data_IF_507015471969
#
_entry.id   IF_507015471969
#
_cell.length_a   1.000
_cell.length_b   1.000
_cell.length_c   1.000
_cell.angle_alpha   90.00
_cell.angle_beta   90.00
_cell.angle_gamma   90.00
#
_symmetry.space_group_name_H-M   'P 1'
#
loop_
_entity.id
_entity.type
_entity.pdbx_description
1 polymer ?
#
# COMPACT_ATOMS: atom_id res chain seq x y z
N UNK A 1 -17.69 17.67 -5.18
CA UNK A 1 -18.65 16.86 -4.97
C UNK A 1 -18.21 15.87 -6.22
N UNK A 2 -16.39 15.23 -5.95
CA UNK A 2 -16.46 13.99 -6.57
C UNK A 2 -16.81 12.76 -6.43
N UNK A 3 -18.01 12.04 -6.95
CA UNK A 3 -18.63 10.91 -6.79
C UNK A 3 -17.58 9.95 -6.68
N UNK A 4 -17.55 9.29 -5.63
CA UNK A 4 -16.48 8.29 -5.30
C UNK A 4 -16.94 6.40 -6.45
N UNK A 5 -17.34 6.74 -7.97
CA UNK A 5 -17.98 5.72 -8.29
C UNK A 5 -16.98 4.28 -8.32
N UNK A 6 -17.78 3.63 -7.43
CA UNK A 6 -17.32 2.05 -7.17
C UNK A 6 -16.73 1.48 -8.68
N UNK A 7 -15.00 1.20 -8.49
CA UNK A 7 -14.46 0.39 -9.71
C UNK A 7 -15.02 -0.42 -9.57
N UNK A 8 -15.25 -1.43 -10.62
CA UNK A 8 -15.91 -3.21 -10.29
C UNK A 8 -14.52 -3.69 -10.42
N UNK A 9 -13.94 -4.54 -10.33
CA UNK A 9 -13.05 -5.30 -10.29
C UNK A 9 -13.16 -6.54 -10.87
N UNK A 10 -13.45 -7.33 -12.09
CA UNK A 10 -13.69 -8.28 -12.14
C UNK A 10 -12.43 -9.57 -12.40
N UNK A 11 -11.77 -10.23 -11.71
CA UNK A 11 -10.82 -11.00 -11.27
C UNK A 11 -11.24 -12.17 -11.51
N UNK A 12 -10.83 -13.20 -12.49
CA UNK A 12 -10.78 -14.42 -13.03
C UNK A 12 -9.43 -14.87 -11.87
N UNK A 13 -9.59 -15.63 -10.74
CA UNK A 13 -8.51 -16.25 -9.56
C UNK A 13 -8.88 -17.77 -10.24
N UNK A 14 -7.75 -18.38 -9.85
CA UNK A 14 -7.88 -19.93 -10.06
C UNK A 14 -8.49 -20.15 -8.46
N UNK A 15 -9.30 -21.58 -8.58
CA UNK A 15 -9.53 -22.39 -7.92
C UNK A 15 -8.81 -22.33 -6.21
N UNK A 16 -7.05 -22.68 -6.62
CA UNK A 16 -6.63 -22.38 -5.61
C UNK A 16 -6.29 -21.30 -4.62
N UNK A 17 -6.43 -19.89 -5.69
CA UNK A 17 -6.66 -18.34 -5.28
C UNK A 17 -7.65 -18.11 -4.37
N UNK A 18 -8.96 -18.99 -4.93
CA UNK A 18 -10.28 -18.75 -4.22
C UNK A 18 -10.61 -19.41 -2.59
N UNK A 19 -9.02 -20.19 -2.79
CA UNK A 19 -9.01 -21.35 -1.40
C UNK A 19 -8.65 -20.44 -0.62
N UNK A 20 -7.11 -19.55 -0.88
CA UNK A 20 -6.30 -19.15 -0.09
C UNK A 20 -6.91 -17.75 0.40
N UNK A 21 -8.04 -17.34 -0.55
CA UNK A 21 -9.01 -15.98 -0.29
C UNK A 21 -9.65 -16.29 0.80
N UNK A 22 -10.44 -17.40 1.20
CA UNK A 22 -11.21 -17.83 2.15
C UNK A 22 -10.38 -18.10 2.99
N UNK A 23 -9.62 -18.72 3.29
CA UNK A 23 -8.92 -18.98 4.49
C UNK A 23 -8.31 -17.81 5.28
N UNK A 24 -7.75 -16.88 4.25
CA UNK A 24 -7.41 -15.34 4.62
C UNK A 24 -8.75 -14.87 5.38
N UNK A 25 -9.96 -14.69 4.43
CA UNK A 25 -11.09 -14.17 5.31
C UNK A 25 -11.82 -14.58 6.59
N UNK A 26 -11.63 -15.49 6.51
CA UNK A 26 -12.14 -16.53 8.02
C UNK A 26 -11.02 -16.03 8.75
N UNK A 27 -9.50 -16.44 8.85
CA UNK A 27 -8.88 -16.15 9.85
C UNK A 27 -8.53 -15.12 10.34
N UNK A 28 -9.16 -13.68 9.62
CA UNK A 28 -8.88 -12.03 10.05
C UNK A 28 -10.15 -11.86 9.80
N UNK A 29 -11.17 -12.69 10.55
CA UNK A 29 -12.78 -12.08 10.51
C UNK A 29 -13.30 -11.15 9.78
N UNK A 30 -12.71 -10.99 8.69
CA UNK A 30 -12.74 -10.32 7.45
C UNK A 30 -14.41 -10.47 6.66
N UNK A 31 -14.89 -9.21 6.32
CA UNK A 31 -16.74 -9.01 6.21
C UNK A 31 -16.69 -9.22 4.43
N UNK A 32 -15.70 -9.44 3.86
CA UNK A 32 -15.69 -9.90 2.28
C UNK A 32 -14.42 -10.15 1.53
N UNK A 33 -15.05 -10.82 0.75
CA UNK A 33 -13.36 -11.00 0.12
C UNK A 33 -12.77 -10.38 -0.88
N UNK A 34 -13.46 -9.19 -0.90
CA UNK A 34 -13.31 -7.86 -1.00
C UNK A 34 -11.86 -6.80 -0.26
N UNK A 35 -12.63 -7.14 0.65
CA UNK A 35 -11.53 -6.69 1.67
C UNK A 35 -10.47 -7.39 1.80
N UNK A 36 -10.30 -8.73 2.24
CA UNK A 36 -9.07 -9.18 1.74
C UNK A 36 -8.41 -8.95 0.66
N UNK A 37 -8.85 -8.79 -0.56
CA UNK A 37 -7.88 -8.39 -1.56
C UNK A 37 -7.55 -6.76 -1.12
N UNK A 38 -8.38 -5.63 -0.82
CA UNK A 38 -8.11 -4.56 -0.54
C UNK A 38 -7.18 -4.43 0.34
N UNK A 39 -6.68 -5.49 1.66
CA UNK A 39 -5.61 -5.60 2.82
C UNK A 39 -4.55 -6.26 1.88
N UNK A 40 -4.61 -7.17 0.91
CA UNK A 40 -3.16 -7.04 0.31
C UNK A 40 -2.62 -6.45 -0.28
N UNK A 41 -3.66 -5.70 -1.41
CA UNK A 41 -3.26 -5.17 -2.12
C UNK A 41 -2.09 -3.34 -1.26
N UNK A 42 -2.93 -2.86 -0.08
CA UNK A 42 -2.13 -2.75 0.61
C UNK A 42 -1.14 -2.84 1.57
N UNK A 43 -1.18 -4.24 1.75
CA UNK A 43 0.30 -4.96 2.38
C UNK A 43 1.69 -5.11 1.09
N UNK A 44 1.01 -5.15 0.10
CA UNK A 44 2.02 -5.07 -1.41
C UNK A 44 2.35 -3.78 -1.51
N UNK A 45 1.46 -2.83 -1.65
CA UNK A 45 2.08 -1.28 -1.90
C UNK A 45 3.10 -0.73 -0.84
N UNK A 46 2.84 -1.02 0.21
CA UNK A 46 3.76 -0.62 1.95
C UNK A 46 5.02 -1.20 1.33
N UNK A 47 5.55 -2.50 0.85
CA UNK A 47 6.63 -2.64 0.64
C UNK A 47 7.40 -2.27 -0.78
N UNK A 48 6.84 -0.94 -1.55
CA UNK A 48 6.85 -0.78 -2.51
C UNK A 48 6.94 0.40 -3.19
N UNK A 49 6.61 1.09 -2.20
CA UNK A 49 5.87 2.78 -2.41
C UNK A 49 5.59 3.28 -0.85
N UNK A 50 5.88 4.77 -0.89
CA UNK A 50 5.15 5.76 0.13
C UNK A 50 4.23 6.56 -0.20
N UNK A 51 4.19 7.00 0.39
CA UNK A 51 3.35 8.60 0.23
C UNK A 51 3.88 9.71 -0.20
N UNK A 52 3.79 10.27 -1.13
CA UNK A 52 4.38 11.58 -1.83
C UNK A 52 3.90 12.53 -0.74
N UNK A 53 4.86 13.19 -0.14
CA UNK A 53 4.58 14.46 0.56
C UNK A 53 3.89 15.58 -0.37
N UNK A 54 4.51 15.77 -1.54
CA UNK A 54 4.00 17.06 -2.39
C UNK A 54 2.39 16.79 -3.02
N UNK A 55 2.58 15.67 -3.02
CA UNK A 55 1.01 15.39 -3.54
C UNK A 55 0.01 14.68 -3.09
N UNK A 56 0.26 13.58 -2.13
CA UNK A 56 -0.36 12.40 -1.63
C UNK A 56 -0.35 11.27 -2.31
N UNK A 57 0.19 10.97 -3.63
CA UNK A 57 -0.23 10.14 -4.40
C UNK A 57 0.82 9.24 -4.18
N UNK A 58 1.18 7.92 -4.75
CA UNK A 58 1.87 6.93 -4.20
C UNK A 58 3.29 7.22 -4.83
N UNK A 59 4.58 6.82 -4.46
CA UNK A 59 5.59 7.65 -5.05
C UNK A 59 6.70 6.06 -4.70
N UNK A 60 6.74 5.25 -5.66
CA UNK A 60 7.44 3.98 -6.04
C UNK A 60 8.81 4.10 -5.31
N UNK A 61 9.30 3.42 -4.66
CA UNK A 61 10.74 3.17 -4.18
C UNK A 61 11.70 2.67 -5.02
N UNK A 62 12.68 2.87 -5.19
CA UNK A 62 13.94 3.01 -6.03
C UNK A 62 14.89 1.87 -5.21
N UNK A 63 16.03 1.31 -5.58
CA UNK A 63 17.16 0.90 -5.15
C UNK A 63 17.92 1.87 -4.79
N UNK A 64 18.65 3.01 -5.19
CA UNK A 64 18.76 4.40 -5.08
C UNK A 64 18.93 4.77 -3.31
N UNK A 65 17.62 4.34 -2.43
CA UNK A 65 17.46 5.41 -1.83
C UNK A 65 16.51 6.24 -1.73
N UNK A 66 15.82 5.89 -3.35
CA UNK A 66 14.86 7.40 -3.21
C UNK A 66 13.36 6.63 -3.46
N UNK A 67 12.40 7.81 -3.47
CA UNK A 67 11.22 7.32 -4.39
C UNK A 67 10.55 8.48 -5.20
N UNK A 68 9.94 7.68 -6.08
CA UNK A 68 9.70 8.49 -7.25
C UNK A 68 8.45 8.80 -7.46
N UNK A 69 7.66 10.23 -7.77
CA UNK A 69 6.21 9.85 -7.96
C UNK A 69 5.57 10.36 -9.37
N UNK A 70 5.28 9.05 -9.82
CA UNK A 70 4.66 9.67 -11.49
C UNK A 70 3.46 10.77 -11.03
N UNK A 71 3.28 10.66 -10.36
CA UNK A 71 2.25 11.81 -10.47
C UNK A 71 2.50 13.75 -10.64
N UNK A 72 3.21 13.52 -9.88
CA UNK A 72 3.44 15.38 -9.99
C UNK A 72 5.34 15.20 -10.38
N UNK A 73 5.78 14.02 -10.42
CA UNK A 73 7.32 13.90 -10.82
C UNK A 73 8.34 14.29 -9.82
N UNK A 74 7.60 14.00 -8.34
CA UNK A 74 8.94 14.52 -7.36
C UNK A 74 9.29 13.10 -7.33
N UNK A 75 10.90 13.75 -6.62
CA UNK A 75 12.13 12.54 -6.25
C UNK A 75 12.15 12.98 -4.83
N UNK A 76 11.80 12.29 -4.44
CA UNK A 76 12.10 11.76 -2.73
C UNK A 76 13.14 11.18 -2.37
N UNK A 77 14.32 11.63 -1.88
CA UNK A 77 15.38 10.93 -1.46
C UNK A 77 14.70 10.85 0.61
N UNK A 78 15.08 9.01 0.48
CA UNK A 78 14.69 8.61 1.64
C UNK A 78 16.52 8.74 2.41
N UNK A 79 16.70 9.70 3.13
CA UNK A 79 17.70 9.62 4.15
C UNK A 79 17.55 8.58 5.18
N UNK A 80 18.88 7.62 5.03
CA UNK A 80 19.83 6.86 5.51
C UNK A 80 19.16 7.04 6.99
N UNK A 81 18.98 7.86 8.02
CA UNK A 81 18.57 8.34 9.39
C UNK A 81 17.22 8.58 9.25
N UNK A 82 16.34 7.36 10.20
CA UNK A 82 16.12 7.66 11.72
C UNK A 82 16.65 6.33 12.12
N UNK A 83 18.13 6.65 12.47
CA UNK A 83 18.58 5.78 13.70
C UNK A 83 18.42 6.74 14.84
N UNK A 84 17.17 6.34 15.33
CA UNK A 84 17.68 6.70 17.34
C UNK A 84 18.20 7.81 17.94
N UNK A 85 16.83 8.47 17.88
CA UNK A 85 16.80 9.31 19.44
C UNK A 85 15.32 9.42 20.03
N UNK A 86 15.20 8.15 20.60
CA UNK A 86 15.31 8.43 22.13
C UNK A 86 14.27 9.33 22.86
N UNK A 87 13.63 9.55 23.49
CA UNK A 87 12.62 10.64 24.07
C UNK A 87 13.70 10.44 25.36
N UNK A 88 13.84 11.77 25.63
CA UNK A 88 14.01 12.56 26.70
C UNK A 88 14.64 13.89 27.21
N UNK A 89 13.65 14.97 27.40
CA UNK A 89 14.14 16.37 27.66
C UNK A 89 14.65 16.26 28.76
N UNK A 90 15.43 17.87 28.79
CA UNK A 90 16.37 18.42 30.13
C UNK A 90 16.21 19.29 30.14
#
# INVERSE_FOLDING_TARGET
>A
MTVNQPHHLDMNLTPEEEEMIALLQDALALPSREEVIRLLVKQAVQRIAITCPACGHYARLTDEGKAECQSCLSVISLAEDILLTSGEGS
#
